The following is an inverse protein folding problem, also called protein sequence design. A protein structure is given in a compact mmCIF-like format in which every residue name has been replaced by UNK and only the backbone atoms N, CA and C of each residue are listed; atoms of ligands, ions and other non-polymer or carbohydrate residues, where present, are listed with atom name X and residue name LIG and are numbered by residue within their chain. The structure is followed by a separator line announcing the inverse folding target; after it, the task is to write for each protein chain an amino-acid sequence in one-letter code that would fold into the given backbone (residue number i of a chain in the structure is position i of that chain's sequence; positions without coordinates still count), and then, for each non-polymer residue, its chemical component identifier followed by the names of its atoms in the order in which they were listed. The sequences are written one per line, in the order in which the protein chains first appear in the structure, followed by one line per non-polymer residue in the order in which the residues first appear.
data_IF_849318928439
#
_entry.id   IF_849318928439
#
_cell.length_a   1.000
_cell.length_b   1.000
_cell.length_c   1.000
_cell.angle_alpha   90.00
_cell.angle_beta   90.00
_cell.angle_gamma   90.00
#
_symmetry.space_group_name_H-M   'P 1'
#
loop_
_entity.id
_entity.type
_entity.pdbx_description
1 polymer ?
#
# COMPACT_ATOMS: atom_id res chain seq x y z
N UNK A 1 -15.13 -17.18 9.33
CA UNK A 1 -13.39 -17.32 9.31
C UNK A 1 -12.39 -18.62 9.82
N UNK A 2 -13.55 -19.23 10.90
CA UNK A 2 -12.81 -20.55 11.05
C UNK A 2 -12.73 -21.90 9.87
N UNK A 3 -13.74 -21.90 9.24
CA UNK A 3 -13.56 -22.87 8.11
C UNK A 3 -12.69 -22.77 7.16
N UNK A 4 -12.40 -21.56 6.82
CA UNK A 4 -11.42 -20.69 5.97
C UNK A 4 -10.33 -21.12 6.02
N UNK A 5 -9.59 -20.99 7.72
CA UNK A 5 -8.46 -21.33 8.41
C UNK A 5 -8.21 -22.78 8.27
N UNK A 6 -9.53 -23.41 8.64
CA UNK A 6 -9.15 -25.09 8.40
C UNK A 6 -8.77 -25.77 7.12
N UNK A 7 -9.82 -25.16 6.13
CA UNK A 7 -8.92 -25.24 5.07
C UNK A 7 -7.80 -24.83 4.01
N UNK A 8 -6.92 -23.97 4.67
CA UNK A 8 -6.02 -23.47 4.54
C UNK A 8 -4.61 -24.24 5.08
N UNK A 9 -4.97 -24.43 7.01
CA UNK A 9 -4.22 -24.64 7.25
C UNK A 9 -3.66 -23.93 8.10
N UNK A 10 -3.41 -24.02 9.74
CA UNK A 10 -2.45 -23.03 10.39
C UNK A 10 -1.64 -22.68 10.49
N UNK A 11 -0.43 -23.94 9.87
CA UNK A 11 1.24 -23.55 9.44
C UNK A 11 1.05 -22.64 8.31
N UNK A 12 0.59 -22.71 7.44
CA UNK A 12 0.35 -21.88 6.24
C UNK A 12 0.20 -20.41 6.84
N UNK A 13 -1.03 -20.23 7.07
CA UNK A 13 -1.64 -19.07 7.32
C UNK A 13 -0.45 -18.27 8.69
N UNK A 14 0.17 -19.04 9.38
CA UNK A 14 1.26 -18.33 10.11
C UNK A 14 2.11 -17.60 9.31
N UNK A 15 2.55 -18.64 8.07
CA UNK A 15 3.66 -18.18 7.48
C UNK A 15 3.21 -16.96 6.40
N UNK A 16 2.25 -17.57 6.08
CA UNK A 16 2.04 -16.58 5.16
C UNK A 16 1.53 -14.56 5.79
N UNK A 17 0.89 -14.78 6.77
CA UNK A 17 0.52 -13.48 8.13
C UNK A 17 2.02 -13.24 8.14
N UNK A 18 2.90 -13.62 8.12
CA UNK A 18 4.36 -12.77 8.87
C UNK A 18 4.88 -12.66 7.19
N UNK A 19 4.18 -12.32 5.96
CA UNK A 19 4.87 -11.49 5.08
C UNK A 19 4.35 -10.08 5.10
N UNK A 20 3.07 -9.92 5.91
CA UNK A 20 2.92 -8.47 6.16
C UNK A 20 3.37 -7.45 7.07
N UNK A 21 4.60 -8.57 7.83
CA UNK A 21 5.45 -7.70 9.22
C UNK A 21 4.89 -8.15 10.35
N UNK A 22 3.90 -9.06 10.94
CA UNK A 22 3.88 -9.83 11.95
C UNK A 22 4.95 -11.07 12.47
N UNK A 23 5.30 -10.53 13.66
CA UNK A 23 6.06 -11.71 14.11
C UNK A 23 5.16 -13.24 14.08
N UNK A 24 5.87 -14.59 13.46
CA UNK A 24 5.06 -15.76 13.19
C UNK A 24 4.98 -16.05 14.73
N UNK A 25 6.18 -16.31 15.72
CA UNK A 25 6.38 -16.48 16.69
C UNK A 25 5.17 -15.91 17.96
N UNK A 26 4.40 -14.81 17.81
CA UNK A 26 3.66 -14.08 18.46
C UNK A 26 2.11 -14.81 18.03
N UNK A 27 2.25 -15.43 17.33
CA UNK A 27 0.88 -15.72 16.65
C UNK A 27 0.77 -17.24 16.92
N UNK A 28 -0.89 -17.41 17.78
CA UNK A 28 -1.56 -18.68 18.54
C UNK A 28 -1.28 -19.20 17.89
N UNK A 29 -0.86 -20.97 18.08
CA UNK A 29 -1.44 -21.92 17.50
C UNK A 29 -2.40 -22.88 17.73
N UNK A 30 -3.81 -21.88 17.47
CA UNK A 30 -4.76 -22.58 17.23
C UNK A 30 -6.05 -21.81 16.47
N UNK A 31 -7.19 -22.29 16.47
CA UNK A 31 -7.98 -21.12 15.49
C UNK A 31 -8.85 -19.97 15.66
N UNK A 32 -8.41 -19.61 16.92
CA UNK A 32 -8.92 -18.78 17.65
C UNK A 32 -8.50 -17.26 16.60
N UNK A 33 -7.04 -17.70 16.39
CA UNK A 33 -6.62 -16.51 15.56
C UNK A 33 -7.96 -16.47 14.11
N UNK A 34 -8.58 -17.05 13.95
CA UNK A 34 -9.11 -16.92 12.64
C UNK A 34 -10.31 -15.44 12.87
N UNK A 35 -10.59 -15.11 15.09
CA UNK A 35 -11.54 -14.32 15.20
C UNK A 35 -10.28 -13.09 15.79
N UNK A 36 -9.27 -13.10 15.29
CA UNK A 36 -8.82 -11.94 15.74
C UNK A 36 -7.78 -11.67 17.17
N UNK A 37 -8.17 -12.88 17.57
CA UNK A 37 -7.12 -13.49 18.89
C UNK A 37 -5.33 -12.67 18.81
N UNK A 38 -4.95 -12.35 17.93
CA UNK A 38 -3.60 -11.93 17.87
C UNK A 38 -3.19 -10.89 18.57
N UNK A 39 -2.46 -10.47 19.23
CA UNK A 39 -1.87 -9.37 19.92
C UNK A 39 -1.03 -8.76 18.66
N UNK A 40 -1.39 -7.40 18.54
CA UNK A 40 -0.42 -6.90 17.38
C UNK A 40 -0.51 -5.25 18.16
N UNK A 41 0.66 -4.29 17.63
CA UNK A 41 0.43 -3.00 18.07
C UNK A 41 -0.09 -1.68 16.61
N UNK A 42 -0.51 -0.94 17.18
CA UNK A 42 -1.34 -0.14 16.10
C UNK A 42 -0.53 0.25 14.44
N UNK A 43 0.74 0.34 15.11
CA UNK A 43 1.78 0.21 14.16
C UNK A 43 2.10 -0.89 13.24
N UNK A 44 2.17 -2.36 13.49
CA UNK A 44 2.32 -3.22 13.09
C UNK A 44 0.74 -3.38 12.17
N UNK A 45 -0.14 -3.21 12.57
CA UNK A 45 -1.94 -2.99 12.14
C UNK A 45 -1.43 -2.38 10.74
N UNK A 46 -0.93 -0.91 11.00
CA UNK A 46 -1.18 -0.08 9.98
C UNK A 46 0.27 -0.34 8.97
N UNK A 47 0.84 -0.89 8.96
CA UNK A 47 2.19 -1.87 8.22
C UNK A 47 1.58 -3.08 7.58
N UNK A 48 0.59 -3.62 7.94
CA UNK A 48 -0.01 -4.51 7.46
C UNK A 48 -1.05 -4.25 6.30
N UNK A 49 -1.77 -2.93 6.96
CA UNK A 49 -3.21 -2.59 5.70
C UNK A 49 -2.33 -1.96 4.84
N UNK A 50 -1.16 -1.38 5.07
CA UNK A 50 -0.27 -0.42 3.80
C UNK A 50 -0.56 -1.14 2.71
N UNK A 51 -0.38 -2.48 2.90
CA UNK A 51 0.28 -3.02 1.64
C UNK A 51 -0.88 -3.58 0.91
N UNK A 52 -2.18 -3.58 1.37
CA UNK A 52 -3.37 -3.52 0.47
C UNK A 52 -3.43 -2.15 -0.43
N UNK A 53 -3.20 -1.18 0.61
CA UNK A 53 -3.23 0.01 0.27
C UNK A 53 -2.63 0.70 -1.39
N UNK A 54 -1.02 0.19 -0.96
CA UNK A 54 0.10 0.26 -2.15
C UNK A 54 0.13 -0.77 -2.93
N UNK A 55 -1.04 -1.45 -3.13
CA UNK A 55 -0.92 -2.41 -4.43
C UNK A 55 -0.07 -3.82 -4.00
N UNK A 56 0.09 -4.00 -2.68
CA UNK A 56 0.57 -5.48 -2.48
C UNK A 56 1.94 -5.22 -2.08
N UNK A 57 2.84 -4.25 -1.73
CA UNK A 57 4.06 -4.10 -1.43
C UNK A 57 4.69 -3.70 -0.07
N UNK A 58 5.34 -4.26 0.80
CA UNK A 58 5.48 -4.12 2.35
C UNK A 58 6.38 -3.01 2.65
N UNK A 59 6.15 -1.91 3.20
CA UNK A 59 6.94 -1.26 3.82
C UNK A 59 7.25 -1.04 4.83
N UNK A 60 8.51 -0.11 5.12
CA UNK A 60 8.96 -0.29 6.64
C UNK A 60 8.62 0.90 7.09
N UNK A 61 7.95 1.45 8.37
CA UNK A 61 7.12 2.64 9.07
C UNK A 61 8.96 3.36 9.10
N UNK A 62 8.54 4.49 9.17
CA UNK A 62 9.62 5.26 9.44
C UNK A 62 9.37 6.84 10.01
N UNK A 63 10.06 7.61 10.56
CA UNK A 63 9.52 8.90 11.35
C UNK A 63 10.66 10.06 10.50
N UNK A 64 11.27 9.43 10.54
CA UNK A 64 12.65 10.95 10.66
C UNK A 64 13.09 10.93 9.03
N UNK A 65 13.31 11.62 8.09
CA UNK A 65 13.49 12.34 6.99
C UNK A 65 14.61 12.65 7.01
N UNK A 66 14.93 13.57 7.68
CA UNK A 66 16.78 14.06 7.74
C UNK A 66 16.78 14.64 8.92
N UNK A 67 18.20 14.39 8.60
CA UNK A 67 18.97 15.27 10.36
C UNK A 67 19.72 16.07 9.88
N UNK A 68 19.28 17.46 10.36
CA UNK A 68 20.44 18.38 10.04
C UNK A 68 21.06 18.74 11.07
N UNK A 69 22.49 20.07 10.60
CA UNK A 69 23.02 20.09 11.85
C UNK A 69 22.58 21.88 11.98
N UNK A 70 23.23 22.69 12.98
CA UNK A 70 22.71 24.01 13.21
C UNK A 70 22.78 24.86 12.17
N UNK A 71 23.79 24.89 11.30
CA UNK A 71 24.16 25.22 10.06
C UNK A 71 23.33 25.05 9.08
N UNK A 72 22.05 24.03 8.95
CA UNK A 72 21.03 23.48 7.80
C UNK A 72 21.93 22.40 7.45
N UNK A 73 22.90 22.36 7.31
CA UNK A 73 23.74 21.06 6.43
C UNK A 73 23.25 19.44 6.95
N UNK A 74 22.19 18.63 5.83
CA UNK A 74 22.27 17.12 5.93
C UNK A 74 23.38 16.75 6.85
N UNK A 75 22.96 15.97 7.45
CA UNK A 75 24.39 14.89 8.35
C UNK A 75 23.40 13.38 7.87
N UNK A 76 22.27 13.20 7.57
CA UNK A 76 21.33 12.14 7.70
C UNK A 76 20.11 12.54 6.56
N UNK A 77 20.11 11.54 5.85
CA UNK A 77 18.99 11.41 5.28
C UNK A 77 18.21 9.62 5.25
N UNK A 78 16.83 9.43 5.20
CA UNK A 78 16.33 8.17 5.25
C UNK A 78 16.19 8.05 3.89
N UNK A 79 16.62 6.62 3.46
CA UNK A 79 16.06 5.87 2.16
C UNK A 79 15.25 4.90 2.29
N UNK A 80 13.91 4.89 2.27
CA UNK A 80 13.34 3.99 2.88
C UNK A 80 12.78 3.01 1.39
N UNK A 81 12.30 1.88 1.41
CA UNK A 81 11.96 1.19 0.30
C UNK A 81 10.59 1.29 0.21
N UNK A 82 9.90 2.55 -1.15
CA UNK A 82 9.31 2.66 -1.60
C UNK A 82 7.95 1.36 -2.46
N UNK A 83 6.76 1.45 -2.21
CA UNK A 83 6.44 0.81 -3.52
C UNK A 83 6.59 1.05 -4.45
N UNK A 84 6.18 0.46 -5.58
CA UNK A 84 5.81 1.29 -7.17
C UNK A 84 4.98 0.09 -7.95
N UNK A 85 3.87 0.71 -8.63
CA UNK A 85 3.19 0.11 -9.27
C UNK A 85 3.59 -0.08 -10.89
N UNK A 86 4.94 0.27 -11.27
CA UNK A 86 5.51 0.18 -12.77
C UNK A 86 6.35 0.43 -12.72
N UNK A 87 7.44 0.50 -12.18
CA UNK A 87 8.78 0.58 -11.92
C UNK A 87 9.86 -0.49 -12.30
N UNK A 88 8.78 -1.22 -12.33
CA UNK A 88 9.49 -2.93 -12.56
C UNK A 88 10.05 -3.28 -14.12
N UNK A 89 10.11 -2.20 -14.95
CA UNK A 89 10.78 -2.33 -16.17
C UNK A 89 11.49 -1.33 -17.26
N UNK A 90 12.78 -1.68 -16.98
CA UNK A 90 13.23 -0.37 -17.59
C UNK A 90 12.49 -0.01 -18.96
N UNK A 91 12.72 0.78 -18.57
CA UNK A 91 12.12 1.79 -19.86
C UNK A 91 13.42 1.68 -20.84
N UNK A 92 13.65 0.62 -21.78
CA UNK A 92 14.44 0.95 -23.08
C UNK A 92 13.93 2.01 -23.52
N UNK A 93 14.67 2.63 -23.67
CA UNK A 93 14.95 4.56 -24.74
C UNK A 93 15.58 3.74 -25.59
N UNK A 94 14.91 2.90 -26.86
CA UNK A 94 15.58 2.46 -27.86
C UNK A 94 14.99 4.04 -28.69
N UNK A 95 16.13 4.65 -29.28
CA UNK A 95 16.09 5.81 -30.35
C UNK A 95 14.30 5.76 -30.98
N UNK A 96 13.98 6.75 -30.82
CA UNK A 96 12.68 6.74 -31.23
C UNK A 96 12.99 7.42 -33.30
N UNK A 97 12.62 6.16 -33.48
CA UNK A 97 12.65 6.10 -35.57
C UNK A 97 11.55 7.23 -35.53
N UNK A 98 11.72 8.30 -36.27
CA UNK A 98 11.02 9.18 -36.82
C UNK A 98 10.59 9.00 -38.24
N UNK A 99 9.40 7.77 -38.22
CA UNK A 99 8.42 7.59 -39.04
C UNK A 99 7.39 8.05 -39.65
N UNK A 100 6.71 8.24 -38.33
CA UNK A 100 4.77 8.01 -38.30
C UNK A 100 4.63 9.30 -37.86
N UNK A 101 3.40 9.59 -38.72
CA UNK A 101 2.98 10.93 -38.65
C UNK A 101 2.80 11.51 -37.68
N UNK A 102 2.46 13.05 -38.01
CA UNK A 102 1.86 14.05 -36.60
C UNK A 102 0.83 13.47 -35.55
N UNK A 103 -0.20 12.68 -35.71
CA UNK A 103 -1.14 11.84 -34.73
C UNK A 103 -0.78 10.84 -34.55
N UNK A 104 0.48 10.00 -35.27
CA UNK A 104 1.21 8.66 -34.61
C UNK A 104 2.29 9.32 -33.12
N UNK A 105 2.41 10.54 -33.76
CA UNK A 105 3.25 11.67 -32.77
C UNK A 105 2.67 11.69 -31.21
N UNK A 106 1.84 12.48 -31.38
CA UNK A 106 0.74 12.64 -30.35
C UNK A 106 0.11 11.41 -29.44
N UNK A 107 0.13 10.45 -29.87
CA UNK A 107 -0.55 8.59 -29.29
C UNK A 107 1.27 8.31 -28.81
N UNK A 108 2.09 8.97 -29.36
CA UNK A 108 3.57 8.07 -29.03
C UNK A 108 4.20 8.82 -27.69
N UNK A 109 4.05 10.23 -27.63
CA UNK A 109 4.03 11.73 -26.52
C UNK A 109 3.16 11.06 -25.56
N UNK A 110 2.18 10.62 -25.52
CA UNK A 110 1.46 10.33 -24.35
C UNK A 110 2.18 9.30 -23.93
N UNK A 111 2.40 8.12 -24.22
CA UNK A 111 3.29 7.30 -23.72
C UNK A 111 5.06 7.78 -23.24
N UNK A 112 5.31 8.35 -23.72
CA UNK A 112 6.36 9.46 -23.20
C UNK A 112 6.01 10.26 -22.27
N UNK A 113 5.12 10.77 -22.65
CA UNK A 113 4.27 11.41 -20.77
C UNK A 113 3.78 10.21 -19.73
N UNK A 114 4.79 9.19 -19.85
CA UNK A 114 4.77 8.62 -18.21
C UNK A 114 4.83 10.05 -17.21
N UNK A 115 4.23 9.24 -16.50
CA UNK A 115 3.58 10.03 -15.22
C UNK A 115 5.11 10.07 -14.15
N UNK A 116 6.33 9.63 -15.16
CA UNK A 116 7.22 10.15 -14.03
C UNK A 116 8.16 9.01 -13.44
N UNK A 117 7.20 7.91 -13.64
CA UNK A 117 7.63 6.26 -13.23
C UNK A 117 9.29 6.20 -13.64
N UNK A 118 10.50 6.78 -13.03
CA UNK A 118 11.99 6.98 -13.45
C UNK A 118 11.54 5.41 -12.64
N UNK A 119 13.36 4.57 -13.27
CA UNK A 119 13.47 3.25 -13.39
C UNK A 119 13.85 3.35 -11.53
N UNK A 120 13.29 2.55 -11.10
CA UNK A 120 13.81 2.60 -9.50
C UNK A 120 14.32 1.49 -9.58
N UNK A 121 15.86 1.89 -8.13
CA UNK A 121 16.33 0.64 -8.37
C UNK A 121 16.24 -0.38 -7.13
N UNK A 122 16.36 -1.44 -7.41
CA UNK A 122 15.86 -2.87 -6.42
C UNK A 122 15.94 -2.73 -5.49
N UNK A 123 17.07 -2.37 -4.84
CA UNK A 123 17.62 -1.78 -3.40
C UNK A 123 16.44 -1.02 -2.57
N UNK A 124 15.95 0.08 -3.74
CA UNK A 124 14.69 0.90 -3.26
C UNK A 124 13.32 0.68 -2.96
N UNK A 125 13.47 -0.31 -4.06
CA UNK A 125 12.31 -1.17 -4.12
C UNK A 125 11.81 -2.05 -3.19
N UNK A 126 9.95 -1.99 -2.56
CA UNK A 126 9.41 -2.76 -1.67
C UNK A 126 9.48 -4.19 -1.98
N UNK A 127 9.73 -4.82 -1.07
CA UNK A 127 9.26 -6.52 -1.62
C UNK A 127 7.82 -6.35 -1.49
N UNK A 128 7.32 -6.95 -2.71
CA UNK A 128 5.73 -7.42 -3.12
C UNK A 128 5.56 -8.41 -2.45
N UNK A 129 4.48 -8.58 -1.60
CA UNK A 129 4.19 -9.57 -0.29
C UNK A 129 2.95 -10.23 -0.78
N UNK A 130 2.19 -9.62 -1.70
CA UNK A 130 1.19 -10.46 -2.10
C UNK A 130 0.66 -9.20 -3.98
N UNK A 131 0.23 -10.80 -4.57
CA UNK A 131 0.32 -10.86 -6.30
C UNK A 131 -0.88 -9.04 -6.47
N UNK A 132 -0.76 -8.23 -7.61
CA UNK A 132 -1.60 -7.16 -7.61
C UNK A 132 -3.02 -7.74 -7.81
N UNK A 133 -3.13 -9.01 -8.29
CA UNK A 133 -4.65 -9.55 -8.37
C UNK A 133 -5.32 -9.99 -7.39
N UNK A 134 -4.51 -10.56 -6.34
CA UNK A 134 -4.91 -10.77 -5.06
C UNK A 134 -5.13 -9.19 -4.34
N UNK A 135 -4.16 -8.26 -4.26
CA UNK A 135 -4.43 -7.14 -4.06
C UNK A 135 -5.83 -6.48 -4.22
N UNK A 136 -6.01 -6.48 -5.58
CA UNK A 136 -7.52 -6.02 -5.95
C UNK A 136 -8.16 -6.56 -5.20
N UNK A 137 -8.63 -7.87 -5.37
CA UNK A 137 -9.61 -8.52 -4.98
C UNK A 137 -9.87 -8.41 -3.45
N UNK A 138 -9.14 -8.28 -2.49
CA UNK A 138 -8.78 -7.69 -1.19
C UNK A 138 -9.62 -6.44 -1.07
N UNK A 139 -9.03 -5.02 -1.84
CA UNK A 139 -9.39 -4.14 -1.94
C UNK A 139 -10.40 -3.50 -2.12
N UNK A 140 -10.93 -4.13 -3.50
CA UNK A 140 -12.27 -4.44 -3.29
C UNK A 140 -13.34 -4.57 -2.84
N UNK A 141 -13.11 -5.94 -1.77
CA UNK A 141 -14.03 -6.07 -1.26
C UNK A 141 -13.52 -5.30 0.23
N UNK A 142 -12.50 -4.75 0.93
CA UNK A 142 -12.62 -4.60 2.06
C UNK A 142 -13.66 -2.55 1.66
N UNK A 143 -13.98 -2.62 0.02
CA UNK A 143 -14.07 -1.07 -0.18
C UNK A 143 -15.33 -1.13 -0.19
N UNK A 144 -15.94 -2.56 -0.58
CA UNK A 144 -17.46 -2.96 0.37
C UNK A 144 -17.87 -2.67 1.31
N UNK A 145 -17.32 -3.42 2.23
CA UNK A 145 -17.41 -3.19 3.30
C UNK A 145 -17.59 -2.05 4.34
N UNK A 146 -17.06 -0.55 3.44
CA UNK A 146 -17.16 0.51 3.36
C UNK A 146 -18.32 1.25 2.84
N UNK A 147 -18.80 0.56 2.10
CA UNK A 147 -19.98 1.02 0.98
C UNK A 147 -21.44 0.52 1.18
N UNK A 148 -21.72 -0.78 1.64
CA UNK A 148 -22.03 -1.52 1.83
C UNK A 148 -22.48 -2.81 3.20
N UNK A 149 -21.40 -2.23 4.00
CA UNK A 149 -20.96 -3.40 5.25
C UNK A 149 -20.86 -2.39 6.47
N UNK A 150 -20.48 -2.88 7.31
CA UNK A 150 -20.21 -2.43 8.74
C UNK A 150 -19.65 -1.16 8.85
N UNK A 151 -18.74 -1.05 8.32
CA UNK A 151 -17.98 0.43 8.06
C UNK A 151 -19.16 1.28 6.92
N UNK A 152 -20.11 1.08 7.04
CA UNK A 152 -20.75 2.26 6.06
C UNK A 152 -21.48 3.40 7.64
N UNK A 153 -21.08 4.83 7.44
CA UNK A 153 -21.91 5.55 8.54
C UNK A 153 -22.96 5.39 8.74
N UNK A 154 -23.52 5.22 9.62
CA UNK A 154 -24.86 5.33 10.21
C UNK A 154 -25.31 6.51 10.25
N UNK A 155 -25.96 7.31 9.50
CA UNK A 155 -26.57 8.40 9.70
C UNK A 155 -27.37 8.49 11.02
N UNK A 156 -26.14 9.51 11.98
CA UNK A 156 -26.84 9.49 13.09
C UNK A 156 -28.63 10.68 12.58
N UNK A 157 -29.18 9.85 12.33
CA UNK A 157 -30.84 10.44 12.77
C UNK A 157 -30.98 11.04 14.01
N UNK A 158 -30.27 12.17 14.48
CA UNK A 158 -30.16 13.31 15.43
C UNK A 158 -29.89 14.38 14.65
N UNK A 159 -31.17 15.58 14.62
CA UNK A 159 -30.40 16.70 14.19
C UNK A 159 -29.63 17.39 14.75
N UNK A 160 -28.39 17.49 14.78
CA UNK A 160 -27.29 18.79 14.81
C UNK A 160 -26.31 19.37 13.71
N UNK A 161 -27.37 20.14 13.09
CA UNK A 161 -26.62 20.96 11.90
C UNK A 161 -25.22 21.73 12.86
N UNK A 162 -24.09 21.39 13.07
CA UNK A 162 -22.65 22.14 13.08
C UNK A 162 -22.82 22.80 11.60
N UNK A 163 -23.09 23.64 11.45
CA UNK A 163 -22.96 24.57 10.47
C UNK A 163 -22.00 25.17 10.44
N UNK A 164 -20.20 24.40 10.29
CA UNK A 164 -19.24 25.74 10.18
C UNK A 164 -19.42 26.71 9.51
N UNK A 165 -19.46 27.94 10.35
CA UNK A 165 -19.23 29.82 9.62
C UNK A 165 -18.37 29.52 8.64
N UNK A 166 -18.02 29.92 7.11
CA UNK A 166 -16.75 29.96 6.75
C UNK A 166 -16.24 31.52 7.72
N UNK A 167 -15.03 31.50 7.86
CA UNK A 167 -14.35 32.98 8.09
C UNK A 167 -14.37 33.38 6.72
N UNK A 168 -15.04 35.01 6.84
CA UNK A 168 -14.87 35.44 5.53
C UNK A 168 -13.33 36.46 6.03
N UNK A 169 -12.87 36.80 5.08
CA UNK A 169 -11.73 37.91 5.04
C UNK A 169 -12.06 38.86 5.25
#
# INVERSE_FOLDING_TARGET
SIRVLRAVGLPYATKYVARFGFNPKSVPQNLTVALGSLSVTPMEMATAYSVFANGGYRVKPFLIDRILNASGKVLWRAKPRLACHGCSHEVSLRPFQSQSGAATLRHGASALRGDGALYMPPDQMAPRVISADNDYIMTSMMRSVIQFGTGRPRAFSGAMIWRARPARP
#
